data_IF_142242503833
#
_entry.id   IF_142242503833
#
_cell.length_a   1.000
_cell.length_b   1.000
_cell.length_c   1.000
_cell.angle_alpha   90.00
_cell.angle_beta   90.00
_cell.angle_gamma   90.00
#
_symmetry.space_group_name_H-M   'P 1'
#
loop_
_entity.id
_entity.type
_entity.pdbx_description
1 polymer ?
#
# COMPACT_ATOMS: atom_id res chain seq x y z
N UNK A 1 57.81 -64.47 -72.79
CA UNK A 1 56.83 -63.88 -73.34
C UNK A 1 55.66 -63.25 -72.27
N UNK A 2 55.95 -61.83 -71.65
CA UNK A 2 55.62 -61.00 -70.86
C UNK A 2 54.53 -59.98 -71.43
N UNK A 3 53.52 -60.04 -70.38
CA UNK A 3 52.89 -58.80 -71.64
C UNK A 3 53.11 -57.83 -70.13
N UNK A 4 52.36 -56.37 -70.82
CA UNK A 4 52.73 -55.32 -69.76
C UNK A 4 51.99 -54.53 -68.93
N UNK A 5 52.48 -53.97 -67.73
CA UNK A 5 51.88 -53.14 -66.53
C UNK A 5 51.21 -52.17 -67.20
N UNK A 6 49.77 -51.85 -66.57
CA UNK A 6 48.48 -50.51 -66.99
C UNK A 6 49.31 -49.84 -65.90
N UNK A 7 49.50 -48.75 -65.76
CA UNK A 7 49.58 -47.85 -64.57
C UNK A 7 48.13 -47.32 -64.89
N UNK A 8 47.36 -47.22 -63.30
CA UNK A 8 46.49 -46.43 -62.93
C UNK A 8 46.43 -45.03 -62.09
N UNK A 9 46.07 -44.15 -62.83
CA UNK A 9 46.23 -42.96 -62.17
C UNK A 9 45.35 -42.46 -61.33
N UNK A 10 45.68 -42.55 -59.80
CA UNK A 10 44.34 -42.35 -59.11
C UNK A 10 44.30 -40.76 -59.12
N UNK A 11 42.77 -40.33 -59.05
CA UNK A 11 42.99 -38.73 -59.29
C UNK A 11 42.09 -38.99 -58.33
N UNK A 12 43.26 -38.14 -56.82
CA UNK A 12 42.05 -37.53 -55.43
C UNK A 12 41.38 -36.51 -55.73
N UNK A 13 40.20 -35.88 -55.46
CA UNK A 13 39.47 -35.09 -55.75
C UNK A 13 39.48 -35.02 -54.07
N UNK A 14 39.70 -33.37 -53.09
CA UNK A 14 39.45 -32.96 -52.32
C UNK A 14 38.31 -31.83 -52.42
N UNK A 15 37.37 -32.91 -51.44
CA UNK A 15 36.09 -32.00 -51.42
C UNK A 15 36.18 -31.14 -50.22
N UNK A 16 36.54 -29.53 -50.33
CA UNK A 16 36.83 -28.72 -49.34
C UNK A 16 34.85 -28.37 -48.51
N UNK A 17 34.78 -29.50 -47.58
CA UNK A 17 33.57 -28.70 -46.83
C UNK A 17 33.47 -27.30 -46.19
N UNK A 18 32.47 -26.22 -46.37
CA UNK A 18 32.37 -25.34 -45.85
C UNK A 18 31.34 -25.40 -44.57
N UNK A 19 32.08 -25.91 -43.74
CA UNK A 19 31.04 -25.94 -42.07
C UNK A 19 30.54 -24.56 -41.94
N UNK A 20 29.65 -23.93 -42.24
CA UNK A 20 28.27 -23.35 -41.87
C UNK A 20 28.11 -22.84 -40.62
N UNK A 21 29.00 -22.26 -39.44
CA UNK A 21 28.74 -22.18 -38.27
C UNK A 21 27.53 -21.29 -37.96
N UNK A 22 26.31 -21.86 -37.91
CA UNK A 22 24.95 -20.99 -37.25
C UNK A 22 25.30 -20.46 -36.05
N UNK A 23 25.19 -18.86 -35.89
CA UNK A 23 25.23 -18.71 -34.79
C UNK A 23 24.17 -18.60 -34.58
N UNK A 24 24.13 -19.48 -32.82
CA UNK A 24 22.88 -19.28 -32.35
C UNK A 24 22.45 -18.10 -31.64
N UNK A 25 21.87 -17.41 -31.72
CA UNK A 25 21.23 -16.17 -31.10
C UNK A 25 20.86 -16.40 -30.22
N UNK A 26 21.70 -16.14 -28.78
CA UNK A 26 21.17 -16.05 -27.57
C UNK A 26 19.92 -15.64 -27.18
N UNK A 27 18.47 -16.20 -26.97
CA UNK A 27 17.94 -15.03 -26.83
C UNK A 27 17.79 -14.43 -25.66
N UNK A 28 17.10 -13.01 -25.73
CA UNK A 28 17.83 -11.92 -24.42
C UNK A 28 17.06 -12.88 -23.52
N UNK A 29 18.11 -12.55 -22.13
CA UNK A 29 17.76 -12.90 -20.68
C UNK A 29 16.57 -12.73 -20.70
N UNK A 30 15.45 -13.41 -19.87
CA UNK A 30 14.70 -12.74 -19.18
C UNK A 30 14.53 -11.42 -18.67
N UNK A 31 13.99 -10.52 -18.07
CA UNK A 31 14.82 -9.17 -17.22
C UNK A 31 14.26 -9.77 -15.46
N UNK A 32 14.82 -9.45 -14.93
CA UNK A 32 15.41 -10.02 -13.21
C UNK A 32 13.94 -9.79 -12.50
N UNK A 33 13.59 -10.22 -12.07
CA UNK A 33 12.21 -10.34 -10.97
C UNK A 33 12.38 -9.27 -10.78
N UNK A 34 11.19 -8.34 -10.14
CA UNK A 34 10.39 -7.53 -9.35
C UNK A 34 10.69 -7.84 -7.97
N UNK A 35 10.63 -8.73 -7.69
CA UNK A 35 10.83 -9.50 -6.22
C UNK A 35 12.07 -9.82 -5.91
N UNK A 36 12.69 -9.50 -5.01
CA UNK A 36 13.65 -9.80 -4.17
C UNK A 36 14.06 -10.85 -2.84
N UNK A 37 12.47 -10.48 -1.90
CA UNK A 37 12.53 -11.23 -1.13
C UNK A 37 10.92 -11.64 -0.88
N UNK A 38 10.40 -12.57 -0.53
CA UNK A 38 8.90 -13.08 -0.19
C UNK A 38 9.20 -13.95 0.95
N UNK A 39 8.62 -14.20 2.25
CA UNK A 39 8.89 -14.34 3.23
C UNK A 39 7.66 -14.39 4.39
N UNK A 40 7.80 -15.30 5.43
CA UNK A 40 6.33 -14.72 6.42
C UNK A 40 7.03 -13.73 7.74
N UNK A 41 6.54 -12.59 8.37
CA UNK A 41 6.90 -12.75 9.13
C UNK A 41 7.04 -12.92 10.11
N UNK A 42 6.20 -14.59 10.24
CA UNK A 42 6.72 -15.37 11.71
C UNK A 42 6.52 -16.90 10.86
N UNK A 43 7.37 -18.12 11.58
CA UNK A 43 7.47 -19.27 10.85
C UNK A 43 6.10 -19.93 11.67
N UNK A 44 6.31 -19.62 12.80
CA UNK A 44 4.72 -20.28 13.23
C UNK A 44 3.92 -18.87 13.74
N UNK A 45 2.55 -18.95 13.36
CA UNK A 45 2.14 -17.93 13.42
C UNK A 45 1.70 -17.69 14.99
N UNK A 46 1.68 -16.68 15.99
CA UNK A 46 1.11 -16.43 16.94
C UNK A 46 -0.14 -16.73 17.85
N UNK A 47 -1.53 -16.43 16.31
CA UNK A 47 -2.55 -16.47 16.66
C UNK A 47 -3.03 -17.07 15.13
N UNK A 48 -4.54 -17.91 15.69
CA UNK A 48 -5.12 -18.71 14.48
C UNK A 48 -4.94 -18.06 13.37
N UNK A 49 -5.76 -16.56 13.73
CA UNK A 49 -6.08 -15.71 12.63
C UNK A 49 -5.00 -14.58 13.15
N UNK A 50 -4.60 -13.96 11.69
CA UNK A 50 -4.04 -12.60 11.69
C UNK A 50 -4.21 -12.14 10.27
N UNK A 51 -4.45 -10.64 10.87
CA UNK A 51 -5.24 -9.62 9.55
C UNK A 51 -4.21 -8.37 9.43
N UNK A 52 -4.86 -7.24 8.55
CA UNK A 52 -4.47 -5.93 8.75
C UNK A 52 -3.54 -5.33 9.42
N UNK A 53 -2.20 -5.67 8.06
CA UNK A 53 -0.74 -5.63 8.81
C UNK A 53 -0.48 -4.11 8.50
N UNK A 54 0.80 -3.35 9.35
CA UNK A 54 1.13 -1.85 9.16
C UNK A 54 3.02 -2.18 8.96
N UNK A 55 3.49 -1.22 8.52
CA UNK A 55 4.41 -2.01 8.77
C UNK A 55 5.38 -0.04 8.33
N UNK A 56 6.61 0.19 9.17
CA UNK A 56 7.58 1.54 9.28
C UNK A 56 9.48 0.88 9.36
N UNK A 57 9.81 1.53 8.49
CA UNK A 57 11.27 1.60 8.66
C UNK A 57 11.50 2.96 9.59
N UNK A 58 11.73 2.73 10.97
CA UNK A 58 12.55 3.68 12.06
C UNK A 58 13.83 4.65 11.43
N UNK A 59 13.81 5.70 12.48
CA UNK A 59 15.41 6.14 12.15
C UNK A 59 16.19 5.70 12.09
N UNK A 60 16.74 4.86 12.76
CA UNK A 60 17.31 4.44 13.23
C UNK A 60 17.96 2.81 11.97
N UNK A 61 16.71 2.54 11.23
CA UNK A 61 17.00 1.88 10.07
C UNK A 61 16.18 0.37 10.29
N UNK A 62 15.77 0.44 11.75
CA UNK A 62 14.76 -1.04 11.79
C UNK A 62 13.42 -1.31 11.10
N UNK A 63 13.31 -2.04 10.66
CA UNK A 63 12.22 -2.71 10.38
C UNK A 63 10.66 -2.77 10.90
N UNK A 64 9.78 -2.45 11.52
CA UNK A 64 9.11 -2.78 12.09
C UNK A 64 7.53 -3.82 11.16
N UNK A 65 6.99 -4.56 12.11
CA UNK A 65 5.62 -4.76 11.62
C UNK A 65 4.86 -5.14 12.76
N UNK A 66 3.49 -4.44 12.57
CA UNK A 66 2.06 -4.62 13.27
C UNK A 66 0.68 -5.56 12.52
N UNK A 67 0.36 -6.20 13.25
CA UNK A 67 -1.48 -6.55 13.07
C UNK A 67 -1.68 -7.04 14.06
N UNK A 68 -2.83 -7.35 13.99
CA UNK A 68 -4.04 -7.86 14.80
C UNK A 68 -4.19 -9.50 14.59
N UNK A 69 -4.30 -9.87 15.86
CA UNK A 69 -4.51 -11.64 15.69
C UNK A 69 -5.33 -11.76 17.13
N UNK A 70 -5.94 -13.12 16.76
CA UNK A 70 -6.58 -13.82 17.85
C UNK A 70 -6.98 -15.04 17.05
N UNK A 71 -8.31 -15.57 18.15
CA UNK A 71 -8.99 -16.54 17.18
C UNK A 71 -10.07 -16.47 15.66
N UNK A 72 -10.63 -15.40 16.19
CA UNK A 72 -11.06 -14.69 14.10
C UNK A 72 -11.21 -13.43 14.79
N UNK A 73 -11.43 -12.64 13.53
CA UNK A 73 -11.58 -10.95 13.38
C UNK A 73 -12.96 -11.09 14.37
N UNK A 74 -12.63 -9.72 15.25
CA UNK A 74 -13.74 -9.30 16.51
C UNK A 74 -13.74 -10.52 17.05
N UNK A 75 -13.11 -11.40 18.09
CA UNK A 75 -13.09 -12.92 18.51
C UNK A 75 -12.51 -11.29 19.60
N UNK A 76 -12.97 -11.26 21.31
CA UNK A 76 -12.68 -10.35 22.30
C UNK A 76 -11.21 -10.91 22.83
N UNK A 77 -10.50 -11.95 22.54
CA UNK A 77 -8.74 -12.39 22.76
C UNK A 77 -8.18 -11.51 21.56
N UNK A 78 -8.93 -10.88 20.27
CA UNK A 78 -7.74 -10.55 19.37
C UNK A 78 -7.04 -8.68 20.07
N UNK A 79 -5.48 -9.70 19.97
CA UNK A 79 -5.08 -7.96 20.71
C UNK A 79 -3.56 -7.79 19.31
N UNK A 80 -3.43 -6.93 19.67
CA UNK A 80 -2.10 -5.81 18.44
C UNK A 80 -0.97 -6.92 18.70
N UNK A 81 -0.18 -7.82 17.89
CA UNK A 81 0.58 -7.90 17.70
C UNK A 81 2.01 -7.39 17.06
N UNK A 82 3.11 -7.30 17.73
CA UNK A 82 4.38 -6.63 16.68
C UNK A 82 5.55 -7.60 16.71
N UNK A 83 6.28 -7.14 15.35
CA UNK A 83 8.06 -7.94 15.39
C UNK A 83 8.20 -6.78 14.69
N UNK A 84 9.80 -7.13 14.96
CA UNK A 84 11.01 -6.38 14.70
C UNK A 84 11.80 -7.27 13.83
N UNK A 85 12.64 -7.05 12.68
CA UNK A 85 13.02 -7.29 11.63
C UNK A 85 14.79 -7.43 11.56
N UNK A 86 15.17 -8.35 12.58
CA UNK A 86 16.76 -8.45 12.37
C UNK A 86 17.34 -8.52 11.03
N UNK A 87 18.64 -8.62 11.19
CA UNK A 87 19.94 -8.47 9.72
C UNK A 87 19.24 -9.62 8.50
N UNK A 88 19.03 -10.92 9.52
CA UNK A 88 18.99 -11.78 8.32
C UNK A 88 17.46 -12.67 8.56
N UNK A 89 16.35 -12.15 9.72
CA UNK A 89 14.89 -12.69 9.82
C UNK A 89 13.73 -11.95 10.90
N UNK A 90 12.80 -12.04 10.44
CA UNK A 90 12.00 -11.60 11.58
C UNK A 90 12.44 -12.13 13.03
N UNK A 91 12.17 -10.82 14.23
CA UNK A 91 11.88 -11.66 15.85
C UNK A 91 10.75 -12.41 16.30
N UNK A 92 10.93 -13.09 16.87
CA UNK A 92 9.75 -13.41 17.50
C UNK A 92 8.32 -12.88 17.65
N UNK A 93 7.31 -12.24 17.32
CA UNK A 93 6.02 -11.40 17.11
C UNK A 93 6.03 -11.51 18.91
N UNK A 94 5.61 -10.55 19.37
CA UNK A 94 5.34 -10.12 20.76
C UNK A 94 3.88 -9.02 20.89
N UNK A 95 3.03 -9.90 21.83
CA UNK A 95 1.46 -9.09 21.70
C UNK A 95 2.19 -7.53 22.69
N UNK A 96 1.51 -6.53 21.85
CA UNK A 96 2.10 -5.05 22.27
C UNK A 96 0.88 -4.41 23.24
N UNK A 97 -0.07 -4.91 22.65
CA UNK A 97 -1.97 -4.27 23.42
C UNK A 97 -2.88 -5.18 22.89
N UNK A 98 -3.89 -4.77 24.24
CA UNK A 98 -5.34 -5.92 23.94
C UNK A 98 -6.21 -4.85 24.54
N UNK A 99 -7.75 -5.66 24.53
CA UNK A 99 -8.78 -5.06 25.10
C UNK A 99 -9.30 -6.15 26.14
N UNK A 100 -8.57 -6.80 27.29
CA UNK A 100 -8.94 -7.41 27.79
C UNK A 100 -9.98 -7.18 29.20
N UNK A 101 -9.66 -6.00 29.56
CA UNK A 101 -10.64 -4.65 30.31
C UNK A 101 -11.09 -3.61 29.90
N UNK A 102 -11.14 -3.29 28.76
CA UNK A 102 -11.30 -1.81 28.01
C UNK A 102 -12.84 -1.69 27.69
N UNK A 103 -13.90 -2.63 27.88
CA UNK A 103 -14.95 -2.91 27.55
C UNK A 103 -15.91 -2.26 28.70
N UNK A 104 -17.19 -2.38 28.29
CA UNK A 104 -17.99 -2.14 29.85
C UNK A 104 -18.36 -2.79 31.18
N UNK A 105 -17.85 -2.26 31.97
CA UNK A 105 -18.06 -3.37 33.40
C UNK A 105 -16.24 -4.02 33.11
N UNK A 106 -15.34 -3.43 32.74
CA UNK A 106 -14.12 -4.33 32.32
C UNK A 106 -14.50 -5.68 31.34
N UNK A 107 -15.19 -6.17 30.36
CA UNK A 107 -15.36 -7.11 29.38
C UNK A 107 -14.37 -7.00 28.57
N UNK A 108 -13.88 -7.85 28.10
CA UNK A 108 -13.14 -8.02 27.05
C UNK A 108 -13.15 -7.74 25.66
N UNK A 109 -12.85 -6.53 25.27
CA UNK A 109 -13.22 -6.13 23.73
C UNK A 109 -12.10 -6.66 22.34
N UNK A 110 -12.16 -6.90 20.80
CA UNK A 110 -11.01 -6.80 20.30
C UNK A 110 -10.26 -5.48 19.71
N UNK A 111 -9.27 -5.76 19.56
CA UNK A 111 -7.98 -4.98 18.98
C UNK A 111 -8.43 -5.05 17.68
N UNK A 112 -8.13 -3.25 17.16
CA UNK A 112 -8.31 -3.59 15.19
C UNK A 112 -7.01 -2.72 14.90
N UNK A 113 -6.58 -3.10 13.63
CA UNK A 113 -6.01 -2.40 12.52
C UNK A 113 -5.06 -1.13 13.03
N UNK A 114 -3.98 -1.95 13.43
CA UNK A 114 -3.25 -1.07 13.88
C UNK A 114 -2.18 -0.08 12.63
N UNK A 115 -1.66 0.81 13.21
CA UNK A 115 -0.59 1.82 12.04
C UNK A 115 0.41 2.30 12.89
N UNK A 116 1.52 1.79 12.16
CA UNK A 116 3.09 1.84 12.82
C UNK A 116 2.95 4.29 12.01
N UNK A 117 3.33 4.42 12.73
CA UNK A 117 3.68 6.16 11.79
C UNK A 117 5.50 6.53 13.17
N UNK A 118 6.08 7.09 12.16
CA UNK A 118 7.21 7.75 13.47
C UNK A 118 7.38 9.03 12.36
N UNK A 119 7.32 10.66 13.32
CA UNK A 119 7.78 11.91 12.66
C UNK A 119 8.82 11.90 12.42
N UNK A 120 9.44 12.98 11.63
CA UNK A 120 10.67 13.72 11.52
C UNK A 120 11.74 13.78 12.46
N UNK A 121 11.12 14.18 13.80
CA UNK A 121 11.05 13.83 15.07
C UNK A 121 11.30 13.58 16.26
N UNK A 122 9.99 12.93 15.73
CA UNK A 122 9.11 12.47 17.41
C UNK A 122 9.56 10.93 17.59
N UNK A 123 9.01 10.37 18.53
CA UNK A 123 8.80 8.66 19.17
C UNK A 123 8.15 8.12 17.56
N UNK A 124 8.24 6.81 18.08
CA UNK A 124 7.60 5.92 16.95
C UNK A 124 6.17 5.73 18.04
N UNK A 125 5.32 5.94 16.95
CA UNK A 125 3.69 5.81 17.16
C UNK A 125 2.84 4.66 16.38
N UNK A 126 2.19 3.95 17.48
CA UNK A 126 1.21 3.17 17.11
C UNK A 126 -0.09 3.27 17.31
N UNK A 127 -0.87 3.35 16.35
CA UNK A 127 -2.47 3.83 16.45
C UNK A 127 -2.76 2.41 16.22
N UNK A 128 -4.14 1.84 16.79
CA UNK A 128 -5.09 0.83 17.21
C UNK A 128 -6.29 1.10 17.66
N UNK A 129 -7.40 0.65 17.45
CA UNK A 129 -8.62 0.53 17.96
C UNK A 129 -9.19 -0.41 18.91
N UNK A 130 -10.07 -0.36 20.12
CA UNK A 130 -10.45 -1.39 20.83
C UNK A 130 -12.22 -0.35 20.57
N UNK A 131 -12.87 -2.10 20.76
CA UNK A 131 -14.21 -1.47 20.73
C UNK A 131 -14.73 -2.85 19.95
N UNK A 132 -16.57 -3.24 19.80
CA UNK A 132 -17.01 -4.12 19.70
C UNK A 132 -17.05 -4.63 18.03
N UNK A 133 -17.35 -3.63 17.32
CA UNK A 133 -16.74 -3.56 15.71
C UNK A 133 -16.63 -2.26 15.51
N UNK A 134 -16.22 -1.81 13.84
CA UNK A 134 -16.03 -0.72 13.62
C UNK A 134 -16.80 0.37 13.37
N UNK A 135 -18.27 -0.01 13.74
CA UNK A 135 -19.14 1.10 14.27
C UNK A 135 -18.97 1.77 15.84
N UNK A 136 -18.83 1.29 16.61
CA UNK A 136 -18.28 1.08 18.19
C UNK A 136 -17.13 1.70 18.50
N UNK A 137 -16.33 1.47 17.90
CA UNK A 137 -14.63 1.15 18.41
C UNK A 137 -14.44 3.10 18.32
N UNK A 138 -13.03 2.95 19.60
CA UNK A 138 -12.47 4.36 19.90
C UNK A 138 -10.67 4.03 19.39
N UNK A 139 -9.97 5.18 19.31
CA UNK A 139 -8.69 5.20 19.08
C UNK A 139 -8.34 5.50 20.33
N UNK A 140 -6.48 4.47 19.62
CA UNK A 140 -5.48 4.37 21.07
C UNK A 140 -4.48 5.02 20.40
N UNK A 141 -3.23 5.09 21.06
CA UNK A 141 -2.00 5.09 20.60
C UNK A 141 -1.50 4.91 22.12
N UNK A 142 0.09 4.29 21.99
CA UNK A 142 1.21 3.36 21.94
C UNK A 142 2.30 4.56 21.56
N UNK A 143 3.38 5.08 22.53
CA UNK A 143 4.84 5.39 21.97
C UNK A 143 5.82 4.64 22.14
N UNK A 144 6.86 4.75 21.60
CA UNK A 144 8.30 3.71 21.69
C UNK A 144 9.42 5.48 21.25
N UNK A 145 10.09 5.64 22.75
CA UNK A 145 11.20 6.76 22.61
C UNK A 145 12.81 6.20 22.28
N UNK A 146 12.68 4.19 22.29
CA UNK A 146 13.22 3.50 21.35
C UNK A 146 13.01 2.20 20.53
N UNK A 147 12.60 2.59 19.59
CA UNK A 147 12.48 2.35 17.95
C UNK A 147 11.67 0.84 17.96
N UNK A 148 10.50 1.13 18.86
CA UNK A 148 9.95 -0.44 18.99
C UNK A 148 10.50 -0.82 20.02
N UNK A 149 11.49 -1.04 20.80
CA UNK A 149 12.05 -1.87 22.00
C UNK A 149 10.72 -1.99 23.05
N UNK A 150 10.60 -0.81 23.87
CA UNK A 150 9.68 -0.68 24.70
C UNK A 150 8.41 0.45 24.33
N UNK A 151 7.08 0.15 25.42
CA UNK A 151 5.86 0.98 24.43
C UNK A 151 5.36 1.44 25.47
N UNK A 152 5.07 2.83 25.84
CA UNK A 152 4.17 3.46 26.77
C UNK A 152 2.91 2.82 27.12
N UNK A 153 2.35 2.66 28.53
CA UNK A 153 0.86 2.20 28.73
C UNK A 153 0.04 3.05 27.46
N UNK A 154 -1.29 2.43 26.93
CA UNK A 154 -2.14 2.59 26.18
C UNK A 154 -2.57 4.13 26.38
N UNK A 155 -2.82 4.86 25.59
CA UNK A 155 -3.24 6.65 25.82
C UNK A 155 -4.11 6.65 24.48
N UNK A 156 -5.91 6.76 25.34
CA UNK A 156 -7.07 7.24 24.51
C UNK A 156 -7.12 8.47 23.94
N UNK A 157 -7.67 8.23 22.12
CA UNK A 157 -7.36 9.19 21.81
C UNK A 157 -9.19 10.06 22.23
N UNK A 158 -8.77 11.63 22.12
CA UNK A 158 -10.51 12.29 22.19
C UNK A 158 -11.17 12.05 21.41
N UNK A 159 -12.28 12.18 22.35
CA UNK A 159 -14.06 11.53 21.95
C UNK A 159 -14.19 12.11 20.24
N UNK A 160 -14.21 10.92 19.62
CA UNK A 160 -14.47 11.79 18.08
C UNK A 160 -13.48 11.56 16.94
N UNK A 161 -12.17 11.16 17.72
CA UNK A 161 -10.72 11.16 16.97
C UNK A 161 -10.62 9.77 17.04
N UNK A 162 -10.45 9.19 15.92
CA UNK A 162 -10.01 7.47 15.81
C UNK A 162 -8.50 7.24 15.04
N UNK A 163 -7.70 8.46 15.11
CA UNK A 163 -6.50 8.25 14.77
C UNK A 163 -6.62 7.73 13.09
N UNK A 164 -5.20 7.34 12.54
CA UNK A 164 -5.25 6.78 11.35
C UNK A 164 -5.89 5.31 11.26
N UNK A 165 -6.91 5.39 10.27
CA UNK A 165 -7.47 3.68 10.30
C UNK A 165 -6.97 2.80 10.26
N UNK A 166 -6.16 2.37 9.13
CA UNK A 166 -5.64 1.38 8.12
C UNK A 166 -3.82 1.71 7.08
N UNK A 167 -4.21 3.01 7.06
CA UNK A 167 -3.06 3.52 6.32
C UNK A 167 -2.25 4.40 6.83
N UNK A 168 -0.96 4.29 6.62
CA UNK A 168 -0.37 5.14 7.34
C UNK A 168 -0.38 7.14 7.28
N UNK A 169 -0.26 7.41 8.26
CA UNK A 169 -0.10 9.27 7.92
C UNK A 169 0.95 9.58 7.31
N UNK A 170 0.53 10.64 6.83
CA UNK A 170 1.96 11.60 5.69
C UNK A 170 2.49 12.46 6.85
N UNK A 171 3.39 13.44 7.08
CA UNK A 171 3.93 14.12 7.50
C UNK A 171 4.27 15.32 6.15
N UNK A 172 3.56 16.79 6.37
CA UNK A 172 3.94 17.78 5.40
C UNK A 172 5.09 18.54 5.66
N UNK A 173 5.40 19.51 5.00
CA UNK A 173 6.27 20.17 5.27
C UNK A 173 6.90 21.07 6.19
N UNK A 174 5.32 21.64 6.69
CA UNK A 174 5.70 22.58 7.84
C UNK A 174 5.31 22.09 8.84
N UNK A 175 5.15 20.18 9.29
CA UNK A 175 5.75 19.22 10.17
C UNK A 175 4.35 18.67 10.80
N UNK A 176 2.59 19.23 10.34
CA UNK A 176 1.21 18.67 10.54
C UNK A 176 1.43 17.30 10.04
N UNK A 177 1.61 16.52 10.67
CA UNK A 177 0.70 14.89 10.35
C UNK A 177 -0.54 15.05 9.94
N UNK A 178 -1.07 14.81 8.94
CA UNK A 178 -1.74 13.99 8.55
C UNK A 178 -2.43 13.03 8.63
N UNK A 179 -3.77 12.65 8.94
CA UNK A 179 -3.97 10.81 9.44
C UNK A 179 -4.86 10.58 8.40
N UNK A 180 -4.69 9.44 7.79
CA UNK A 180 -6.21 9.15 7.28
C UNK A 180 -7.02 8.38 7.61
N UNK A 181 -8.47 8.67 8.14
CA UNK A 181 -8.86 8.00 8.30
C UNK A 181 -10.67 8.15 8.17
N UNK A 182 -11.70 7.11 8.85
CA UNK A 182 -13.01 7.12 8.32
C UNK A 182 -13.62 6.71 9.54
N UNK A 183 -14.79 6.85 9.28
CA UNK A 183 -16.14 6.17 10.27
C UNK A 183 -17.23 5.70 9.27
N UNK A 184 -17.75 4.90 10.36
CA UNK A 184 -18.81 3.51 9.91
C UNK A 184 -20.22 3.92 10.31
N UNK A 185 -20.23 4.59 11.32
CA UNK A 185 -21.33 4.25 12.33
C UNK A 185 -22.55 4.98 11.41
N UNK A 186 -22.43 5.81 10.36
CA UNK A 186 -23.61 6.35 9.66
C UNK A 186 -23.26 6.44 8.56
N UNK A 187 -23.15 5.15 7.52
CA UNK A 187 -22.24 5.20 6.22
C UNK A 187 -21.11 5.64 6.29
N UNK A 188 -20.20 4.57 5.16
CA UNK A 188 -18.61 4.65 5.15
C UNK A 188 -18.48 6.16 4.59
N UNK A 189 -17.93 6.74 5.47
CA UNK A 189 -17.18 8.16 5.40
C UNK A 189 -15.87 8.44 5.79
N UNK A 190 -14.95 8.72 4.41
CA UNK A 190 -13.47 8.76 4.32
C UNK A 190 -13.35 10.56 4.78
N UNK A 191 -12.56 10.71 5.87
CA UNK A 191 -12.14 11.87 6.73
C UNK A 191 -10.88 12.04 6.83
N UNK A 192 -9.92 13.23 7.02
CA UNK A 192 -8.83 13.52 7.80
C UNK A 192 -8.74 13.80 9.19
N UNK A 193 -7.68 13.24 10.25
CA UNK A 193 -7.04 13.74 11.18
C UNK A 193 -6.06 14.59 11.08
N UNK A 194 -5.86 15.85 12.05
CA UNK A 194 -4.41 16.44 11.66
C UNK A 194 -4.14 16.42 13.14
N UNK A 195 -2.91 16.45 13.55
CA UNK A 195 -1.97 17.27 14.53
C UNK A 195 -0.95 18.20 14.06
N UNK A 196 -0.33 18.90 14.83
CA UNK A 196 0.42 20.09 14.57
C UNK A 196 1.62 20.00 15.58
N UNK A 197 1.66 19.58 16.60
CA UNK A 197 2.51 18.57 17.79
C UNK A 197 2.69 17.78 17.91
N UNK A 198 2.63 16.80 16.60
CA UNK A 198 3.48 15.40 17.13
C UNK A 198 2.17 14.35 17.63
N UNK A 199 1.07 14.82 17.19
CA UNK A 199 0.02 14.08 18.21
C UNK A 199 -0.21 14.19 19.28
N UNK A 200 0.16 15.02 20.00
CA UNK A 200 -0.60 15.69 21.17
C UNK A 200 -1.73 16.07 21.03
N UNK A 201 -2.14 17.27 20.15
CA UNK A 201 -3.80 17.78 20.34
C UNK A 201 -3.73 16.92 18.55
N UNK A 202 -5.24 16.42 18.42
CA UNK A 202 -5.56 15.97 17.19
C UNK A 202 -6.78 16.68 16.75
N UNK A 203 -7.38 17.65 15.49
CA UNK A 203 -8.47 17.93 14.70
C UNK A 203 -8.69 17.15 13.82
N UNK A 204 -10.32 16.82 13.72
CA UNK A 204 -10.94 16.46 12.72
C UNK A 204 -11.91 16.84 11.83
N UNK A 205 -11.47 16.50 10.50
CA UNK A 205 -11.90 17.32 9.20
C UNK A 205 -13.44 16.69 9.14
N UNK A 206 -14.27 17.33 8.07
CA UNK A 206 -15.37 17.07 7.39
C UNK A 206 -15.11 15.68 6.77
N UNK A 207 -16.19 15.03 6.54
CA UNK A 207 -16.13 13.62 5.62
C UNK A 207 -16.06 14.35 4.10
N UNK A 208 -14.76 13.22 3.42
CA UNK A 208 -14.79 13.72 1.76
C UNK A 208 -15.82 13.23 1.03
N UNK A 209 -16.55 12.67 1.84
CA UNK A 209 -18.04 12.18 0.75
C UNK A 209 -19.01 12.02 0.92
N UNK A 210 -20.08 11.71 0.26
CA UNK A 210 -21.55 12.04 0.81
C UNK A 210 -21.26 10.32 1.32
N UNK A 211 -21.68 9.29 1.91
CA UNK A 211 -21.38 7.91 1.94
C UNK A 211 -22.69 7.60 1.41
N UNK A 212 -24.06 8.12 0.95
CA UNK A 212 -24.91 7.56 -0.07
C UNK A 212 -24.58 7.65 -1.72
N UNK A 213 -23.98 8.32 -1.98
CA UNK A 213 -23.26 8.80 -3.77
C UNK A 213 -22.45 7.54 -3.82
N UNK A 214 -21.35 7.68 -2.81
CA UNK A 214 -19.99 6.94 -2.45
C UNK A 214 -20.00 6.59 -1.40
N UNK A 215 -19.62 5.17 -0.91
CA UNK A 215 -19.50 4.81 0.39
C UNK A 215 -18.05 4.32 0.31
N UNK A 216 -16.78 5.28 1.10
CA UNK A 216 -15.96 5.52 0.94
C UNK A 216 -14.88 4.92 2.44
N UNK A 217 -14.10 4.62 2.76
CA UNK A 217 -12.90 4.51 3.81
C UNK A 217 -11.80 4.21 3.66
N UNK A 218 -11.19 3.74 4.68
CA UNK A 218 -9.64 3.34 4.78
C UNK A 218 -8.64 4.49 3.88
N UNK A 219 -8.53 5.59 2.97
CA UNK A 219 -8.07 5.78 2.40
C UNK A 219 -6.46 5.95 2.73
N UNK A 220 -5.51 5.68 1.62
CA UNK A 220 -4.33 6.19 1.25
C UNK A 220 -3.62 7.75 0.98
N UNK A 221 -2.93 8.09 2.13
CA UNK A 221 -2.20 9.49 1.23
C UNK A 221 -1.01 9.79 0.37
N UNK A 222 -1.43 10.14 -0.60
CA UNK A 222 -0.03 10.67 -1.65
C UNK A 222 0.15 11.76 -1.49
N UNK A 223 1.74 12.37 -1.43
CA UNK A 223 2.02 13.71 -1.19
C UNK A 223 2.92 13.95 -2.71
N UNK A 224 2.35 14.19 -4.05
CA UNK A 224 3.31 14.59 -4.69
C UNK A 224 4.24 15.49 -4.81
N UNK A 225 5.30 15.61 -5.53
CA UNK A 225 6.57 16.43 -5.67
C UNK A 225 5.92 18.26 -5.86
N UNK A 226 4.66 18.25 -6.71
CA UNK A 226 4.36 19.27 -7.22
C UNK A 226 3.05 19.94 -5.77
N UNK A 227 2.90 19.39 -4.81
CA UNK A 227 2.55 19.72 -3.53
C UNK A 227 0.99 19.09 -3.48
N UNK A 228 0.18 18.58 -4.47
CA UNK A 228 -0.64 18.19 -4.52
C UNK A 228 -1.00 16.60 -3.34
N UNK A 229 -2.13 16.85 -2.84
CA UNK A 229 -2.47 15.69 -2.11
C UNK A 229 -3.74 15.18 -2.26
N UNK A 230 -3.36 13.26 -2.86
CA UNK A 230 -4.41 12.58 -3.12
C UNK A 230 -4.64 11.50 -1.75
N UNK A 231 -6.15 11.73 -1.56
CA UNK A 231 -6.85 10.65 -0.89
C UNK A 231 -7.75 9.84 -1.87
N UNK A 232 -6.89 7.80 -1.28
CA UNK A 232 -7.07 7.16 -2.48
C UNK A 232 -7.29 6.21 -1.43
N UNK A 233 -8.59 5.48 -1.87
CA UNK A 233 -8.58 3.93 -1.08
C UNK A 233 -10.28 3.24 -1.88
N UNK A 234 -10.61 2.35 -0.78
CA UNK A 234 -11.85 1.24 -1.00
C UNK A 234 -13.09 2.21 -1.22
N UNK A 235 -13.87 1.85 -1.76
CA UNK A 235 -15.45 2.11 -1.86
C UNK A 235 -16.13 0.49 -2.20
N UNK A 236 -17.61 1.10 -1.76
CA UNK A 236 -18.85 -0.03 -1.98
C UNK A 236 -19.08 -0.01 -3.40
N UNK A 237 -18.42 0.22 -4.59
CA UNK A 237 -19.23 0.79 -5.81
C UNK A 237 -18.19 -0.34 -6.47
N UNK A 238 -17.12 -1.64 -6.20
CA UNK A 238 -16.08 -2.01 -7.05
C UNK A 238 -15.25 -1.04 -7.28
N UNK A 239 -14.75 -0.27 -7.03
CA UNK A 239 -13.93 0.87 -7.87
C UNK A 239 -12.92 1.50 -6.56
N UNK A 240 -12.12 1.92 -7.01
CA UNK A 240 -11.38 3.04 -5.83
C UNK A 240 -11.72 3.92 -6.05
N UNK A 241 -12.11 5.22 -4.87
CA UNK A 241 -12.20 6.33 -4.55
C UNK A 241 -11.51 7.33 -5.45
N UNK A 242 -10.78 8.23 -5.29
CA UNK A 242 -10.09 9.28 -5.70
C UNK A 242 -10.98 11.01 -5.23
N UNK A 243 -9.93 11.74 -4.53
CA UNK A 243 -10.37 13.28 -4.46
C UNK A 243 -8.50 13.42 -4.30
N UNK A 244 -8.52 14.93 -4.34
CA UNK A 244 -7.22 15.82 -4.42
C UNK A 244 -7.31 17.31 -3.18
N UNK A 245 -6.49 17.20 -3.16
CA UNK A 245 -6.69 18.80 -2.37
C UNK A 245 -5.53 19.36 -2.83
N UNK A 246 -5.20 21.08 -3.09
CA UNK A 246 -4.01 21.78 -4.24
C UNK A 246 -3.47 22.94 -2.64
N UNK A 247 -3.84 22.72 -1.34
CA UNK A 247 -3.61 23.43 -0.40
C UNK A 247 -3.38 22.99 1.19
N UNK A 248 -3.09 21.47 0.53
CA UNK A 248 -2.17 20.89 1.95
C UNK A 248 -3.00 20.42 2.27
N UNK A 249 -4.66 19.96 2.76
CA UNK A 249 -5.37 19.01 2.96
C UNK A 249 -6.13 20.17 3.34
N UNK A 250 -6.34 21.59 3.56
CA UNK A 250 -7.64 22.15 3.70
C UNK A 250 -9.41 22.14 3.17
N UNK A 251 -9.06 22.11 1.77
CA UNK A 251 -9.96 21.81 1.12
C UNK A 251 -9.42 20.57 0.20
N UNK A 252 -10.48 19.71 -0.52
CA UNK A 252 -10.66 18.71 -0.85
C UNK A 252 -11.40 18.84 -2.38
N UNK A 253 -11.35 18.45 -3.66
CA UNK A 253 -12.00 17.96 -4.41
C UNK A 253 -13.48 17.66 -4.40
N UNK A 254 -14.56 17.27 -4.78
CA UNK A 254 -15.29 16.12 -5.07
C UNK A 254 -14.30 14.90 -5.43
N UNK A 255 -15.11 13.80 -4.48
CA UNK A 255 -14.92 12.59 -4.78
C UNK A 255 -15.42 12.12 -5.89
N UNK A 256 -14.23 11.07 -6.62
CA UNK A 256 -14.66 10.03 -7.83
C UNK A 256 -14.21 8.83 -7.54
N UNK A 257 -14.97 8.18 -7.98
CA UNK A 257 -14.28 6.67 -8.70
C UNK A 257 -13.35 6.63 -9.97
N UNK A 258 -12.32 5.57 -9.38
CA UNK A 258 -11.58 6.02 -10.49
C UNK A 258 -11.68 4.30 -11.64
N UNK A 259 -11.36 4.27 -12.37
CA UNK A 259 -11.08 3.18 -13.86
C UNK A 259 -10.41 2.03 -12.97
N UNK A 260 -10.74 1.57 -11.82
CA UNK A 260 -9.53 0.70 -11.18
C UNK A 260 -10.56 -0.45 -10.13
N UNK A 261 -10.34 -1.26 -10.80
CA UNK A 261 -11.73 -2.45 -9.99
C UNK A 261 -10.96 -2.59 -8.45
N UNK A 262 -12.23 -2.83 -7.37
CA UNK A 262 -11.73 -3.18 -6.27
C UNK A 262 -12.55 -4.22 -5.61
N UNK A 263 -12.58 -4.97 -5.01
CA UNK A 263 -13.85 -5.64 -4.70
C UNK A 263 -13.96 -5.17 -2.88
N UNK A 264 -14.23 -4.22 -2.86
CA UNK A 264 -14.54 -3.36 -1.74
C UNK A 264 -13.30 -3.89 -0.60
N UNK A 265 -11.96 -4.14 -1.00
CA UNK A 265 -11.11 -4.59 -0.06
C UNK A 265 -10.12 -3.51 0.34
N UNK A 266 -9.30 -3.41 1.42
CA UNK A 266 -8.10 -2.79 2.02
C UNK A 266 -7.13 -2.54 0.91
N UNK A 267 -6.71 -1.19 0.79
CA UNK A 267 -5.66 -1.34 -0.20
C UNK A 267 -4.74 -0.31 0.13
N UNK A 268 -3.46 -0.27 -0.05
CA UNK A 268 -2.69 1.22 0.37
C UNK A 268 -1.86 1.38 -0.33
N UNK A 269 -1.14 2.52 -0.73
CA UNK A 269 -0.48 3.37 -1.55
C UNK A 269 0.99 3.75 -1.13
N UNK A 270 1.66 4.10 -1.94
CA UNK A 270 2.85 5.24 -1.23
C UNK A 270 3.66 5.87 -2.59
N UNK A 271 4.08 6.86 -2.18
CA UNK A 271 4.58 7.69 -3.08
C UNK A 271 6.25 7.16 -3.04
N UNK A 272 6.58 7.12 -4.26
CA UNK A 272 8.42 6.64 -4.81
C UNK A 272 9.07 7.68 -4.87
N UNK A 273 10.32 7.43 -4.33
CA UNK A 273 11.59 8.70 -4.72
C UNK A 273 11.22 9.38 -6.03
N UNK A 274 11.05 8.24 -7.02
CA UNK A 274 11.32 8.60 -8.78
C UNK A 274 9.90 9.33 -9.16
N UNK A 275 9.39 9.78 -8.01
CA UNK A 275 7.91 10.47 -8.75
C UNK A 275 6.83 9.81 -9.14
N UNK A 276 6.94 8.47 -9.13
CA UNK A 276 5.45 7.46 -9.49
C UNK A 276 4.69 6.89 -7.94
N UNK A 277 3.51 7.03 -7.82
CA UNK A 277 2.70 6.56 -7.11
C UNK A 277 2.68 5.03 -7.25
N UNK A 278 2.89 3.98 -6.17
CA UNK A 278 2.62 2.90 -6.09
C UNK A 278 1.16 2.19 -5.34
N UNK A 279 0.51 1.54 -5.64
CA UNK A 279 -0.48 0.83 -4.98
C UNK A 279 -0.37 -0.53 -5.00
N UNK A 280 -1.08 -0.98 -3.96
CA UNK A 280 -1.35 -2.42 -3.77
C UNK A 280 -2.75 -3.00 -3.84
N UNK A 281 -3.59 -3.41 -4.30
CA UNK A 281 -4.76 -3.44 -4.16
C UNK A 281 -4.99 -5.24 -4.69
N UNK A 282 -6.64 -5.46 -4.91
CA UNK A 282 -6.88 -6.84 -5.24
C UNK A 282 -7.31 -6.15 -6.48
N UNK A 283 -7.51 -6.62 -7.80
CA UNK A 283 -7.66 -5.76 -8.95
C UNK A 283 -9.12 -7.01 -9.68
N UNK A 284 -10.12 -6.68 -9.30
CA UNK A 284 -11.07 -7.45 -9.21
C UNK A 284 -12.97 -6.78 -8.82
N UNK A 285 -13.90 -7.95 -8.92
CA UNK A 285 -15.31 -6.78 -7.89
C UNK A 285 -15.11 -7.94 -7.13
N UNK A 286 -15.99 -7.36 -6.48
CA UNK A 286 -16.59 -8.51 -5.47
C UNK A 286 -17.74 -9.36 -5.87
N UNK A 287 -17.96 -10.27 -5.39
CA UNK A 287 -18.92 -11.78 -5.65
C UNK A 287 -19.84 -11.33 -4.86
N UNK A 288 -20.84 -12.63 -4.22
CA UNK A 288 -21.58 -12.82 -3.12
C UNK A 288 -21.11 -13.02 -1.96
N UNK A 289 -19.55 -13.29 -1.92
CA UNK A 289 -20.03 -13.32 -0.15
C UNK A 289 -18.29 -12.41 -0.35
N UNK A 290 -18.08 -12.14 0.79
CA UNK A 290 -17.66 -10.89 1.67
C UNK A 290 -16.28 -11.10 0.81
N UNK A 291 -15.18 -11.80 0.94
CA UNK A 291 -13.90 -12.71 0.66
C UNK A 291 -13.65 -12.69 -0.91
N UNK A 292 -14.87 -12.95 -1.73
CA UNK A 292 -15.20 -12.32 -2.92
C UNK A 292 -13.87 -11.76 -3.88
N UNK A 293 -13.11 -12.10 -4.84
CA UNK A 293 -12.46 -10.98 -5.26
C UNK A 293 -11.18 -10.78 -4.32
N UNK A 294 -11.11 -11.21 -3.72
CA UNK A 294 -10.00 -11.22 -3.10
C UNK A 294 -8.40 -11.79 -3.16
N UNK A 295 -8.43 -13.07 -4.04
CA UNK A 295 -7.62 -14.21 -4.69
C UNK A 295 -6.19 -13.19 -5.11
N UNK A 296 -6.73 -12.63 -5.93
CA UNK A 296 -5.64 -12.27 -6.66
C UNK A 296 -5.16 -10.31 -5.79
N UNK A 297 -3.52 -10.55 -5.33
CA UNK A 297 -2.97 -9.24 -5.44
C UNK A 297 -2.29 -8.97 -5.82
N UNK A 298 -2.38 -7.81 -6.13
CA UNK A 298 -1.48 -7.02 -7.69
C UNK A 298 -0.74 -5.48 -6.72
N UNK A 299 0.24 -5.15 -7.49
CA UNK A 299 0.97 -3.77 -7.58
C UNK A 299 0.83 -3.00 -9.01
N UNK A 300 0.37 -1.82 -8.76
CA UNK A 300 -0.29 -1.01 -9.84
C UNK A 300 1.11 0.06 -9.27
N UNK A 301 1.29 0.97 -10.62
CA UNK A 301 1.71 2.28 -10.50
C UNK A 301 1.20 3.21 -11.55
N UNK A 302 1.49 5.21 -11.19
CA UNK A 302 1.13 5.96 -11.70
C UNK A 302 1.74 6.73 -11.20
N UNK A 303 1.85 8.15 -12.51
CA UNK A 303 2.54 9.25 -11.98
C UNK A 303 1.41 10.53 -11.99
N UNK A 304 0.21 10.64 -12.31
CA UNK A 304 -0.69 11.21 -11.96
C UNK A 304 -1.65 10.85 -11.03
N UNK A 305 -2.21 9.85 -10.72
CA UNK A 305 -3.20 9.38 -9.67
C UNK A 305 -4.35 9.17 -10.05
N UNK A 306 -4.58 9.26 -11.56
CA UNK A 306 -5.39 8.55 -11.91
C UNK A 306 -5.15 7.24 -13.07
N UNK A 307 -4.41 7.28 -14.08
CA UNK A 307 -3.89 6.01 -14.45
C UNK A 307 -3.55 5.45 -14.01
N UNK A 308 -3.91 4.15 -13.85
CA UNK A 308 -3.10 2.88 -13.15
C UNK A 308 -2.60 2.02 -14.17
N UNK A 309 -1.67 1.71 -14.06
CA UNK A 309 -0.83 0.33 -14.80
C UNK A 309 -0.13 -0.78 -13.98
N UNK A 310 -1.15 -1.93 -13.93
CA UNK A 310 -0.52 -3.09 -13.21
C UNK A 310 1.15 -3.37 -13.58
N UNK A 311 1.63 -3.76 -12.97
CA UNK A 311 3.55 -4.17 -12.69
C UNK A 311 3.82 -5.08 -12.67
N UNK A 312 3.21 -6.07 -11.42
CA UNK A 312 2.80 -7.06 -10.75
C UNK A 312 1.81 -8.04 -10.25
N UNK A 313 2.04 -9.05 -10.45
CA UNK A 313 0.71 -9.69 -9.68
C UNK A 313 1.83 -10.43 -8.33
N UNK A 314 1.20 -10.27 -7.44
CA UNK A 314 2.18 -10.64 -5.78
C UNK A 314 1.44 -12.32 -5.44
N UNK A 315 0.10 -12.25 -5.79
CA UNK A 315 -0.63 -13.92 -5.38
C UNK A 315 -2.30 -13.84 -5.95
N UNK A 316 -2.40 -14.70 -6.91
CA UNK A 316 -3.10 -15.50 -7.13
C UNK A 316 -3.66 -16.89 -7.36
N UNK A 317 -4.72 -17.00 -7.21
CA UNK A 317 -5.93 -18.03 -6.35
C UNK A 317 -7.10 -17.58 -6.63
N UNK A 318 -7.42 -18.90 -7.02
CA UNK A 318 -9.08 -18.95 -7.34
C UNK A 318 -10.18 -19.06 -5.65
N UNK A 319 -9.00 -19.80 -4.09
CA UNK A 319 -9.35 -20.04 -3.72
C UNK A 319 -9.52 -19.21 -2.03
N UNK A 320 -8.65 -18.53 -2.27
CA UNK A 320 -7.67 -18.06 -1.17
C UNK A 320 -8.24 -16.58 -0.74
N UNK A 321 -7.74 -16.00 0.15
CA UNK A 321 -7.30 -14.40 0.74
C UNK A 321 -6.47 -13.97 0.87
N UNK A 322 -5.73 -12.84 -0.06
CA UNK A 322 -4.30 -12.06 0.13
C UNK A 322 -5.20 -10.76 -0.05
N UNK A 323 -5.40 -10.23 1.27
CA UNK A 323 -5.92 -8.67 1.04
C UNK A 323 -5.22 -7.68 2.61
N UNK A 324 -5.64 -6.43 2.28
CA UNK A 324 -5.21 -5.69 3.53
C UNK A 324 -3.74 -5.53 3.17
N UNK A 325 -3.50 -4.65 2.41
CA UNK A 325 -2.16 -4.63 2.51
C UNK A 325 -1.69 -3.44 2.83
N UNK A 326 0.09 -3.32 3.08
CA UNK A 326 0.36 -2.03 3.70
C UNK A 326 2.19 -2.12 2.83
N UNK A 327 2.00 -0.45 2.41
CA UNK A 327 3.60 -0.53 1.79
C UNK A 327 4.08 0.77 2.10
N UNK A 328 5.59 0.37 2.41
CA UNK A 328 6.67 1.49 2.25
C UNK A 328 7.42 1.58 1.24
N UNK A 329 8.08 2.57 0.99
CA UNK A 329 9.95 2.69 0.46
C UNK A 329 10.21 2.82 1.66
N UNK A 330 11.60 2.18 1.76
CA UNK A 330 12.74 2.15 2.83
C UNK A 330 14.08 2.72 2.04
N UNK A 331 14.65 3.45 3.00
CA UNK A 331 15.76 4.16 2.24
C UNK A 331 16.97 3.87 1.33
N UNK A 332 16.93 2.39 1.47
CA UNK A 332 17.71 2.16 0.07
C UNK A 332 17.13 1.72 -0.85
N UNK A 333 15.86 2.50 -1.07
CA UNK A 333 14.88 2.68 -2.36
C UNK A 333 14.04 1.23 -2.77
N UNK A 334 14.71 -0.01 -1.73
CA UNK A 334 13.67 -1.10 -2.25
C UNK A 334 11.77 -0.96 -1.29
N UNK A 335 10.88 -1.42 -1.94
CA UNK A 335 9.89 -1.07 -1.76
C UNK A 335 9.18 -2.87 -0.90
N UNK A 336 8.90 -2.44 0.68
CA UNK A 336 8.59 -3.42 1.47
C UNK A 336 7.17 -3.51 1.54
N UNK A 337 6.40 -4.36 1.31
CA UNK A 337 4.97 -4.88 0.95
C UNK A 337 4.41 -5.64 2.25
N UNK A 338 3.68 -5.52 2.97
CA UNK A 338 3.55 -6.72 3.72
C UNK A 338 1.38 -7.20 3.81
N UNK A 339 1.26 -8.00 3.03
CA UNK A 339 -0.18 -8.54 3.96
C UNK A 339 -0.70 -9.42 4.72
N UNK A 340 -2.39 -9.80 5.04
CA UNK A 340 -3.39 -10.76 5.09
C UNK A 340 -2.31 -11.89 4.29
N UNK A 341 -1.90 -12.91 4.27
CA UNK A 341 -2.49 -14.39 3.68
C UNK A 341 -3.16 -15.10 4.17
N UNK A 342 -4.24 -15.53 3.55
CA UNK A 342 -5.38 -16.89 3.74
C UNK A 342 -5.97 -16.45 5.11
N UNK A 343 -6.06 -15.64 5.66
CA UNK A 343 -6.31 -14.95 7.01
C UNK A 343 -5.39 -15.58 8.42
N UNK A 344 -4.69 -16.14 8.02
CA UNK A 344 -3.61 -17.25 8.61
C UNK A 344 -2.08 -16.67 9.01
N UNK A 345 -1.63 -15.95 8.19
CA UNK A 345 -0.39 -15.50 8.58
C UNK A 345 0.15 -13.84 8.02
N UNK A 346 1.00 -13.27 8.08
CA UNK A 346 1.14 -12.02 7.40
C UNK A 346 2.29 -12.27 6.68
N UNK A 347 2.14 -11.47 5.23
CA UNK A 347 3.15 -12.47 4.63
C UNK A 347 3.84 -11.03 4.01
N UNK A 348 5.49 -11.02 4.03
CA UNK A 348 6.44 -9.76 3.67
C UNK A 348 6.88 -10.13 2.81
N UNK A 349 7.02 -9.13 1.14
CA UNK A 349 7.90 -9.49 0.06
C UNK A 349 8.32 -7.66 -0.12
N UNK A 350 9.74 -8.19 -0.79
CA UNK A 350 10.45 -7.13 -1.45
C UNK A 350 10.42 -7.04 -2.26
N UNK A 351 10.10 -5.60 -3.12
CA UNK A 351 10.75 -5.56 -4.20
C UNK A 351 11.64 -4.54 -4.63
N UNK A 352 11.96 -4.48 -5.67
CA UNK A 352 12.64 -3.68 -6.59
C UNK A 352 12.10 -2.71 -7.15
N UNK A 353 11.91 -1.19 -6.97
CA UNK A 353 10.89 -0.90 -7.92
C UNK A 353 11.59 -0.39 -9.18
N UNK A 354 12.70 -0.41 -9.73
CA UNK A 354 13.32 -0.46 -11.05
C UNK A 354 13.74 -1.72 -12.12
N UNK A 355 13.07 -2.49 -11.17
CA UNK A 355 12.87 -3.68 -12.24
C UNK A 355 11.29 -3.66 -12.72
N UNK A 356 10.48 -2.56 -12.48
CA UNK A 356 9.14 -2.82 -12.84
C UNK A 356 9.07 -2.22 -14.51
N UNK A 357 8.55 -3.00 -15.54
CA UNK A 357 8.76 -2.82 -16.65
C UNK A 357 8.23 -1.47 -16.75
N UNK A 358 8.78 -0.83 -17.84
CA UNK A 358 8.28 0.57 -18.58
C UNK A 358 6.83 0.84 -18.44
N UNK A 359 6.56 2.10 -17.88
CA UNK A 359 5.34 2.52 -17.78
C UNK A 359 4.84 2.82 -19.31
N UNK A 360 4.05 2.62 -19.72
CA UNK A 360 4.03 2.50 -21.39
C UNK A 360 2.28 3.59 -20.91
N UNK A 361 1.84 4.10 -20.01
CA UNK A 361 0.92 5.09 -19.84
C UNK A 361 1.55 6.58 -19.24
N UNK A 362 2.85 6.11 -18.67
CA UNK A 362 3.64 7.30 -17.85
C UNK A 362 4.75 8.06 -18.90
N UNK A 363 4.15 8.75 -20.24
CA UNK A 363 4.28 9.82 -20.57
C UNK A 363 3.70 11.08 -19.76
N UNK A 364 4.84 11.86 -19.37
CA UNK A 364 4.23 12.97 -18.26
C UNK A 364 3.21 13.74 -19.41
N UNK A 365 2.47 14.19 -19.09
CA UNK A 365 1.80 15.24 -19.84
C UNK A 365 2.91 16.44 -19.87
N UNK A 366 3.15 17.12 -21.16
CA UNK A 366 4.18 18.13 -21.04
C UNK A 366 3.50 19.48 -20.01
N UNK A 367 4.54 19.97 -19.21
CA UNK A 367 4.39 21.11 -18.31
C UNK A 367 3.57 22.26 -19.38
N UNK A 368 2.27 22.27 -18.74
CA UNK A 368 1.12 23.69 -19.70
C UNK A 368 2.45 25.13 -18.70
N UNK A 369 2.13 25.05 -19.95
CA UNK A 369 3.12 26.62 -20.07
C UNK A 369 2.24 27.86 -19.31
N UNK A 370 2.49 28.23 -18.67
CA UNK A 370 1.66 29.36 -17.81
C UNK A 370 1.05 30.57 -18.84
N UNK A 371 0.85 29.93 -19.78
CA UNK A 371 0.18 31.27 -20.91
C UNK A 371 -1.00 30.77 -21.30
N UNK A 372 -1.17 29.67 -21.03
CA UNK A 372 -2.75 28.89 -21.28
C UNK A 372 -3.45 28.95 -20.30
N UNK A 373 -3.57 29.37 -19.04
CA UNK A 373 -4.41 29.87 -18.02
C UNK A 373 -5.18 31.14 -18.04
N UNK A 374 -4.87 32.11 -18.74
CA UNK A 374 -5.32 33.60 -18.82
C UNK A 374 -6.35 33.63 -19.60
N UNK A 375 -6.62 32.58 -20.75
CA UNK A 375 -7.70 32.91 -21.70
C UNK A 375 -9.30 32.52 -21.58
N UNK A 376 -9.42 32.00 -20.34
CA UNK A 376 -10.88 31.61 -20.31
C UNK A 376 -11.49 32.31 -18.93
N UNK A 377 -11.29 33.18 -18.91
CA UNK A 377 -11.47 33.96 -17.58
C UNK A 377 -12.25 35.36 -17.78
N UNK A 378 -11.71 35.74 -19.35
CA UNK A 378 -11.99 37.26 -19.43
C UNK A 378 -13.10 37.08 -21.14
N UNK A 379 -14.05 36.77 -21.03
CA UNK A 379 -15.17 36.79 -21.93
C UNK A 379 -16.86 37.12 -21.47
N UNK A 380 -17.32 38.08 -20.54
CA UNK A 380 -18.27 38.72 -21.01
C UNK A 380 -18.82 39.21 -20.40
N UNK A 381 -18.37 40.72 -20.52
CA UNK A 381 -18.68 41.76 -19.52
C UNK A 381 -20.27 42.39 -20.66
N UNK A 382 -21.36 41.88 -19.93
CA UNK A 382 -22.59 42.61 -21.12
C UNK A 382 -22.72 43.66 -20.69
N UNK A 383 -23.04 44.60 -22.15
CA UNK A 383 -23.46 45.83 -22.27
C UNK A 383 -24.77 46.52 -21.84
N UNK A 384 -24.66 47.48 -20.62
CA UNK A 384 -25.94 48.26 -20.42
C UNK A 384 -26.56 49.25 -21.90
N UNK A 385 -27.01 48.98 -22.52
CA UNK A 385 -28.03 50.05 -23.06
C UNK A 385 -28.67 49.42 -23.65
N UNK A 386 -30.58 49.44 -23.40
CA UNK A 386 -31.93 49.83 -24.02
C UNK A 386 -32.63 49.38 -23.45
#
# INVERSE_FOLDING_TARGET
MHPPRLLSRLVASLAASLGVVAAQAQSPASPPSPIVLSEFIADRAPTPQAHASTLLETRDGRLLAAWFGGEHEGAADVGIWLAQRGPQQWQTPRRIADGAHAGVDGVAVPAWNPVLFQSTTGPVQLYYKLGPNPRQWWGLRLLSTDDGAHWSPPQRLPDGILGPIKNKPVQLPNGRILAPSSSEDRGWRAHLEWSDDDGAHWQRGMPLNDAKAIGAIQPSLLLYPDGRLQALGRSQQNKLFSTFSLDGGLHWQPMHLLDVENPNSGTDAVMLRDGRALLVYNPAIAGKDWWDGRGTLAVAVSIDGVHWQRVLTLEDSAHDEFSYPAVIQTRDGLVHVSYTWKRRRIKHVVLDPTRFGACSTCQAPAPATLSERCTTACGHAADPSS
#
